data_IF_794084348189
#
_entry.id   IF_794084348189
#
_cell.length_a   1.000
_cell.length_b   1.000
_cell.length_c   1.000
_cell.angle_alpha   90.00
_cell.angle_beta   90.00
_cell.angle_gamma   90.00
#
_symmetry.space_group_name_H-M   'P 1'
#
loop_
_entity.id
_entity.type
_entity.pdbx_description
1 polymer ?
#
# COMPACT_ATOMS: atom_id res chain seq x y z
N UNK A 1 12.98 -5.64 -21.20
CA UNK A 1 13.18 -7.02 -20.41
C UNK A 1 11.65 -7.53 -20.18
N UNK A 2 11.44 -8.52 -19.98
CA UNK A 2 10.43 -9.39 -19.60
C UNK A 2 10.60 -9.48 -18.12
N UNK A 3 9.77 -9.00 -16.72
CA UNK A 3 9.98 -9.26 -15.55
C UNK A 3 8.90 -9.61 -14.64
N UNK A 4 8.75 -11.05 -14.37
CA UNK A 4 7.83 -11.64 -13.28
C UNK A 4 7.70 -10.93 -11.54
N UNK A 5 7.16 -10.73 -11.32
CA UNK A 5 6.96 -9.95 -9.75
C UNK A 5 5.90 -10.97 -9.35
N UNK A 6 6.58 -11.77 -8.08
CA UNK A 6 5.83 -12.96 -7.28
C UNK A 6 5.49 -11.96 -6.30
N UNK A 7 4.34 -11.09 -5.78
CA UNK A 7 3.04 -10.78 -4.67
C UNK A 7 2.89 -9.45 -5.11
N UNK A 8 1.49 -9.33 -4.74
CA UNK A 8 1.22 -7.60 -5.01
C UNK A 8 0.72 -7.07 -4.08
N UNK A 9 1.96 -6.85 -2.75
CA UNK A 9 2.08 -6.27 -1.33
C UNK A 9 2.38 -5.08 -2.36
N UNK A 10 2.89 -3.94 -0.77
CA UNK A 10 2.94 -2.34 -1.50
C UNK A 10 4.50 -2.58 -2.47
N UNK A 11 5.72 -3.57 -1.50
CA UNK A 11 6.83 -3.74 -2.04
C UNK A 11 7.06 -3.79 -3.83
N UNK A 12 5.67 -5.19 -4.17
CA UNK A 12 6.09 -5.66 -5.42
C UNK A 12 5.27 -4.55 -6.08
N UNK A 13 4.11 -3.95 -6.09
CA UNK A 13 3.81 -2.84 -6.15
C UNK A 13 4.57 -1.72 -6.86
N UNK A 14 5.25 -1.35 -6.07
CA UNK A 14 6.29 -0.54 -6.16
C UNK A 14 7.25 -0.49 -6.77
N UNK A 15 7.71 -2.18 -7.29
CA UNK A 15 8.47 -2.49 -8.08
C UNK A 15 8.01 -2.35 -9.45
N UNK A 16 6.96 -3.01 -9.69
CA UNK A 16 6.54 -2.90 -10.57
C UNK A 16 5.98 -1.60 -11.39
N UNK A 17 5.97 -0.45 -10.56
CA UNK A 17 5.13 0.82 -11.15
C UNK A 17 6.61 1.64 -11.73
N UNK A 18 8.08 1.49 -10.92
CA UNK A 18 9.23 2.35 -11.66
C UNK A 18 9.83 1.01 -12.34
N UNK A 19 9.49 -0.06 -12.68
CA UNK A 19 10.27 -1.14 -14.10
C UNK A 19 9.25 -1.13 -14.81
N UNK A 20 8.00 -0.47 -14.95
CA UNK A 20 7.26 -0.37 -16.22
C UNK A 20 7.84 1.28 -16.93
N UNK A 21 7.98 2.25 -15.84
CA UNK A 21 8.17 3.49 -16.09
C UNK A 21 9.55 3.86 -16.48
N UNK A 22 10.42 2.46 -16.49
CA UNK A 22 11.57 1.70 -17.12
C UNK A 22 12.07 1.31 -18.50
N UNK A 23 10.28 1.04 -18.96
CA UNK A 23 10.55 0.47 -20.40
C UNK A 23 10.25 -0.86 -20.16
N UNK A 24 10.36 -1.71 -18.96
CA UNK A 24 10.04 -3.13 -18.75
C UNK A 24 9.23 -3.62 -18.85
N UNK A 25 8.55 -5.01 -19.45
CA UNK A 25 7.54 -5.49 -19.44
C UNK A 25 7.26 -6.52 -18.24
N UNK A 26 5.86 -5.61 -17.14
CA UNK A 26 6.02 -6.51 -16.24
C UNK A 26 4.51 -7.42 -15.74
N UNK A 27 4.53 -8.45 -15.42
CA UNK A 27 3.69 -9.57 -14.77
C UNK A 27 3.62 -9.67 -13.61
N UNK A 28 2.61 -9.91 -13.04
CA UNK A 28 2.35 -9.88 -11.23
C UNK A 28 1.70 -10.85 -11.14
N UNK A 29 2.33 -11.91 -10.10
CA UNK A 29 1.58 -13.12 -9.69
C UNK A 29 0.88 -12.97 -7.94
N UNK A 30 -0.05 -13.16 -7.99
CA UNK A 30 -0.57 -12.84 -6.61
C UNK A 30 -1.63 -14.15 -6.21
N UNK A 31 -1.28 -14.64 -4.96
CA UNK A 31 -2.16 -16.17 -4.23
C UNK A 31 -3.18 -16.04 -3.60
N UNK A 32 -3.76 -14.16 -3.33
CA UNK A 32 -4.85 -14.05 -3.15
C UNK A 32 -5.51 -13.10 -3.96
N UNK A 33 -7.17 -13.48 -3.92
CA UNK A 33 -7.79 -12.80 -4.95
C UNK A 33 -8.09 -11.39 -4.50
N UNK A 34 -7.37 -10.49 -3.93
CA UNK A 34 -7.22 -8.99 -3.94
C UNK A 34 -6.20 -9.08 -4.13
N UNK A 35 -5.48 -7.71 -4.54
CA UNK A 35 -4.30 -6.90 -4.87
C UNK A 35 -4.11 -5.50 -3.15
N UNK A 36 -2.91 -5.82 -2.71
CA UNK A 36 -2.06 -4.77 -1.99
C UNK A 36 -1.61 -5.50 -0.87
N UNK A 37 -1.43 -6.49 -0.39
CA UNK A 37 -1.37 -7.40 0.78
C UNK A 37 -2.10 -6.58 2.03
N UNK A 38 -1.09 -6.53 2.58
CA UNK A 38 -1.20 -6.14 4.05
C UNK A 38 -2.18 -4.77 3.71
N UNK A 39 -2.11 -3.50 2.98
CA UNK A 39 -2.56 -2.58 2.80
C UNK A 39 -4.02 -2.83 2.04
N UNK A 40 -4.20 -4.14 1.62
CA UNK A 40 -5.83 -4.31 1.10
C UNK A 40 -6.98 -4.18 1.77
N UNK A 41 -7.82 -3.97 1.28
CA UNK A 41 -9.02 -4.13 1.48
C UNK A 41 -10.32 -4.43 1.07
N UNK A 42 -10.97 -4.85 1.48
CA UNK A 42 -12.12 -5.68 0.78
C UNK A 42 -13.33 -5.39 1.21
N UNK A 43 -14.52 -5.83 0.34
CA UNK A 43 -16.02 -5.83 0.73
C UNK A 43 -16.38 -7.41 1.23
N UNK A 44 -17.30 -7.33 2.70
CA UNK A 44 -17.92 -8.41 3.00
C UNK A 44 -19.00 -8.91 2.25
N UNK A 45 -19.83 -10.28 2.39
CA UNK A 45 -21.20 -10.16 1.83
C UNK A 45 -22.09 -9.57 2.12
N UNK A 46 -22.30 -8.42 3.13
CA UNK A 46 -23.13 -7.57 3.71
C UNK A 46 -23.01 -6.41 2.88
N UNK A 47 -21.81 -6.33 2.34
CA UNK A 47 -21.86 -4.68 1.52
C UNK A 47 -20.76 -4.06 2.41
N UNK A 48 -20.51 -4.19 3.88
CA UNK A 48 -19.13 -4.00 4.81
C UNK A 48 -17.89 -3.75 4.19
N UNK A 49 -16.69 -2.54 4.40
CA UNK A 49 -15.29 -2.61 3.87
C UNK A 49 -14.85 -3.06 4.90
N UNK A 50 -14.19 -3.77 4.78
CA UNK A 50 -12.98 -4.46 5.50
C UNK A 50 -11.28 -4.30 5.02
N UNK A 51 -10.60 -3.59 6.25
CA UNK A 51 -9.20 -3.35 5.79
C UNK A 51 -8.65 -4.08 7.25
N UNK A 52 -7.50 -4.67 6.47
CA UNK A 52 -6.22 -5.52 7.37
C UNK A 52 -5.60 -5.03 8.28
N UNK A 53 -6.08 -3.47 8.59
CA UNK A 53 -5.47 -2.66 9.68
C UNK A 53 -5.78 -1.51 9.47
N UNK A 54 -5.31 -0.65 10.66
CA UNK A 54 -5.19 0.92 10.82
C UNK A 54 -4.31 1.29 9.87
N UNK A 55 -4.66 2.55 8.80
CA UNK A 55 -3.98 3.31 7.93
C UNK A 55 -3.49 4.66 7.96
N UNK A 56 -2.39 4.76 9.03
CA UNK A 56 -2.15 5.96 9.45
C UNK A 56 -0.50 6.08 8.63
N UNK A 57 0.00 6.89 8.57
CA UNK A 57 1.18 7.28 8.00
C UNK A 57 1.63 8.50 8.92
N UNK A 58 3.14 8.39 9.11
CA UNK A 58 3.54 9.62 9.80
C UNK A 58 4.60 10.52 8.48
N UNK A 59 4.58 11.60 8.95
CA UNK A 59 5.15 12.52 7.95
C UNK A 59 6.54 11.98 7.80
N UNK A 60 7.82 10.63 8.31
CA UNK A 60 8.65 10.77 8.13
C UNK A 60 8.83 9.93 6.83
N UNK A 61 7.93 9.38 6.35
CA UNK A 61 8.00 7.87 5.86
C UNK A 61 7.72 8.73 3.99
N UNK A 62 8.74 9.31 4.29
CA UNK A 62 9.64 10.04 2.66
C UNK A 62 8.99 9.18 1.26
N UNK A 63 9.38 8.13 1.19
CA UNK A 63 9.41 6.93 0.38
C UNK A 63 8.34 6.84 -0.30
N UNK A 64 7.46 6.36 0.90
CA UNK A 64 5.84 5.98 0.79
C UNK A 64 5.09 7.84 -0.23
N UNK A 65 5.71 8.39 0.64
CA UNK A 65 4.78 10.01 0.09
C UNK A 65 5.20 10.34 -1.23
N UNK A 66 6.64 9.84 -1.67
CA UNK A 66 7.05 10.17 -3.07
C UNK A 66 6.14 9.05 -4.08
N UNK A 67 5.84 7.96 -3.62
CA UNK A 67 5.79 6.63 -4.46
C UNK A 67 4.05 7.57 -4.45
N UNK A 68 3.39 7.63 -3.78
CA UNK A 68 1.54 8.08 -3.82
C UNK A 68 1.29 9.47 -4.49
N UNK A 69 2.71 10.27 -4.78
CA UNK A 69 2.39 11.69 -5.62
C UNK A 69 2.94 10.46 -7.00
N UNK A 70 3.92 9.82 -7.17
CA UNK A 70 3.95 9.27 -8.13
C UNK A 70 2.58 8.77 -9.20
N UNK A 71 1.49 8.23 -8.57
CA UNK A 71 0.32 7.87 -8.53
C UNK A 71 -0.66 8.57 -8.47
N UNK A 72 -0.65 9.84 -8.05
CA UNK A 72 -2.15 10.69 -7.92
C UNK A 72 -2.46 10.33 -6.77
N UNK A 73 -2.25 9.63 -5.33
CA UNK A 73 -2.83 9.66 -4.35
C UNK A 73 -2.47 10.24 -3.46
N UNK A 74 -1.41 11.22 -3.47
CA UNK A 74 -1.26 12.00 -2.17
C UNK A 74 -2.40 12.71 -1.46
N UNK A 75 -2.92 13.11 -2.74
CA UNK A 75 -3.92 13.96 -1.81
C UNK A 75 -5.50 13.30 -1.22
N UNK A 76 -5.68 12.09 -0.91
CA UNK A 76 -6.13 10.71 -0.47
C UNK A 76 -5.79 11.46 1.31
N UNK A 77 -4.77 11.95 1.69
CA UNK A 77 -3.98 11.86 3.05
C UNK A 77 -4.83 13.31 3.98
N UNK A 78 -5.75 12.93 4.60
CA UNK A 78 -5.88 13.89 5.46
C UNK A 78 -4.87 13.65 7.15
N UNK A 79 -4.67 15.25 7.43
CA UNK A 79 -3.74 15.75 8.28
C UNK A 79 -3.99 15.71 9.64
N UNK A 80 -3.69 15.31 10.66
CA UNK A 80 -4.02 14.13 11.67
C UNK A 80 -3.36 14.44 12.85
N UNK A 81 -3.76 15.17 14.39
CA UNK A 81 -2.73 15.49 15.24
C UNK A 81 -3.41 13.72 15.44
N UNK A 82 -1.81 13.11 16.21
CA UNK A 82 -1.80 11.93 16.43
C UNK A 82 -1.10 11.70 17.71
N UNK A 83 -1.66 10.89 18.74
CA UNK A 83 -0.96 10.92 20.26
C UNK A 83 -1.01 9.18 20.72
N UNK A 84 -0.03 8.65 20.98
CA UNK A 84 0.31 7.64 21.70
C UNK A 84 0.34 7.57 23.10
N UNK A 85 -0.83 6.73 23.58
CA UNK A 85 -0.71 6.32 24.97
C UNK A 85 -0.32 5.60 25.45
N UNK A 86 0.67 5.02 26.28
CA UNK A 86 0.90 3.63 26.54
C UNK A 86 0.80 3.53 28.54
N UNK A 87 0.04 2.22 27.98
CA UNK A 87 -0.47 2.19 29.69
C UNK A 87 0.56 1.15 30.19
N UNK A 88 1.42 1.41 31.11
CA UNK A 88 2.08 0.62 32.21
C UNK A 88 1.44 -0.07 33.46
N UNK A 89 1.25 -1.60 33.22
CA UNK A 89 0.57 -2.35 34.36
C UNK A 89 1.60 -2.84 35.63
N UNK A 90 2.80 -2.48 35.29
CA UNK A 90 3.91 -2.98 36.03
C UNK A 90 4.23 -2.23 37.42
#
# INVERSE_FOLDING_TARGET
MKIAIVGSGLAGLTAAVNLVDEGHEVEIFESRSFWGGKVGSWEDKDGNHIEMGLHVFFYNYANLFKLMKKVGALDNLLPKDHTHLFINNG
#
